data_IF_350356931449
#
_entry.id   IF_350356931449
#
_cell.length_a   1.000
_cell.length_b   1.000
_cell.length_c   1.000
_cell.angle_alpha   90.00
_cell.angle_beta   90.00
_cell.angle_gamma   90.00
#
_symmetry.space_group_name_H-M   'P 1'
#
loop_
_entity.id
_entity.type
_entity.pdbx_description
1 polymer ?
#
# COMPACT_ATOMS: atom_id res chain seq x y z
N UNK A 1 57.91 -82.14 10.23
CA UNK A 1 57.50 -82.49 9.00
C UNK A 1 56.15 -81.79 8.71
N UNK A 2 56.56 -81.27 7.32
CA UNK A 2 55.57 -80.86 6.46
C UNK A 2 54.00 -80.64 6.33
N UNK A 3 54.05 -79.17 5.91
CA UNK A 3 53.28 -78.45 5.04
C UNK A 3 52.67 -79.39 3.73
N UNK A 4 51.51 -77.80 3.37
CA UNK A 4 50.75 -78.01 2.64
C UNK A 4 48.57 -78.17 3.26
N UNK A 5 48.03 -77.28 2.66
CA UNK A 5 47.89 -76.14 1.55
C UNK A 5 47.26 -75.03 1.47
N UNK A 6 46.99 -74.15 0.89
CA UNK A 6 46.67 -72.62 1.06
C UNK A 6 45.39 -72.61 0.05
N UNK A 7 44.23 -71.90 0.78
CA UNK A 7 43.53 -70.57 -0.30
C UNK A 7 42.39 -71.52 -1.36
N UNK A 8 41.27 -70.92 -1.13
CA UNK A 8 40.20 -70.52 -2.21
C UNK A 8 38.63 -70.07 -1.73
N UNK A 9 38.38 -68.97 -2.29
CA UNK A 9 36.75 -68.63 -2.01
C UNK A 9 36.03 -67.94 -0.34
N UNK A 10 36.25 -67.10 -0.32
CA UNK A 10 35.85 -66.09 0.93
C UNK A 10 35.61 -64.97 -0.47
N UNK A 11 34.29 -64.82 -0.51
CA UNK A 11 33.86 -63.67 -1.75
C UNK A 11 32.48 -63.61 -1.34
N UNK A 12 32.54 -61.97 -0.97
CA UNK A 12 31.59 -61.50 -1.14
C UNK A 12 30.05 -61.52 -0.28
N UNK A 13 29.91 -60.92 0.95
CA UNK A 13 28.79 -60.15 1.67
C UNK A 13 29.16 -59.62 2.60
N UNK A 14 30.09 -58.07 2.31
CA UNK A 14 30.37 -57.07 2.85
C UNK A 14 29.99 -56.18 2.15
N UNK A 15 29.02 -55.06 1.88
CA UNK A 15 29.27 -54.21 1.29
C UNK A 15 27.81 -53.73 0.79
N UNK A 16 26.41 -54.17 1.54
CA UNK A 16 25.49 -53.59 1.35
C UNK A 16 24.21 -53.02 2.57
N UNK A 17 24.96 -52.54 3.26
CA UNK A 17 24.42 -52.03 4.85
C UNK A 17 25.27 -50.31 4.79
N UNK A 18 25.26 -49.93 3.85
CA UNK A 18 25.51 -48.18 4.56
C UNK A 18 25.05 -47.12 3.40
N UNK A 19 24.06 -47.51 2.68
CA UNK A 19 23.52 -46.88 2.22
C UNK A 19 21.58 -47.09 2.32
N UNK A 20 21.51 -46.90 3.88
CA UNK A 20 20.07 -46.09 4.14
C UNK A 20 20.24 -44.56 3.39
N UNK A 21 19.23 -44.28 3.09
CA UNK A 21 19.15 -42.37 2.89
C UNK A 21 18.25 -42.65 4.39
N UNK A 22 19.44 -41.60 5.45
CA UNK A 22 18.66 -41.13 6.09
C UNK A 22 17.59 -40.31 5.48
N UNK A 23 16.58 -40.28 5.87
CA UNK A 23 14.91 -39.73 5.71
C UNK A 23 15.28 -38.37 6.42
N UNK A 24 15.63 -37.43 6.27
CA UNK A 24 15.72 -36.71 6.95
C UNK A 24 14.22 -36.42 6.64
N UNK A 25 12.97 -36.45 7.96
CA UNK A 25 11.96 -35.61 7.99
C UNK A 25 12.53 -34.43 8.14
N UNK A 26 12.36 -33.20 7.36
CA UNK A 26 12.25 -31.47 7.68
C UNK A 26 10.71 -31.88 8.18
N UNK A 27 10.50 -32.34 9.65
CA UNK A 27 9.52 -31.73 10.27
C UNK A 27 9.35 -30.32 10.51
N UNK A 28 8.96 -29.75 9.05
CA UNK A 28 8.73 -28.77 8.94
C UNK A 28 7.77 -28.38 10.28
N UNK A 29 8.60 -27.46 11.41
CA UNK A 29 8.10 -26.59 12.43
C UNK A 29 6.31 -25.91 11.68
N UNK A 30 5.51 -26.08 12.41
CA UNK A 30 4.29 -24.82 12.53
C UNK A 30 5.13 -23.42 12.60
N UNK A 31 5.18 -22.67 11.31
CA UNK A 31 5.20 -20.92 11.61
C UNK A 31 6.23 -20.57 12.69
N UNK A 32 7.13 -20.46 12.47
CA UNK A 32 8.06 -19.26 13.11
C UNK A 32 7.98 -18.32 12.48
N UNK A 33 7.21 -17.08 12.93
CA UNK A 33 6.46 -15.87 12.15
C UNK A 33 7.86 -15.40 11.54
N UNK A 34 7.39 -15.17 10.13
CA UNK A 34 8.17 -14.89 9.12
C UNK A 34 9.13 -12.88 9.77
N UNK A 35 10.19 -12.94 10.41
CA UNK A 35 10.85 -11.90 10.70
C UNK A 35 10.83 -10.69 9.73
N UNK A 36 9.43 -9.55 9.71
CA UNK A 36 9.84 -8.76 8.85
C UNK A 36 10.87 -7.59 9.11
N UNK A 37 11.69 -7.60 10.10
CA UNK A 37 12.48 -6.43 10.44
C UNK A 37 11.90 -4.83 10.53
N UNK A 38 10.70 -5.07 11.19
CA UNK A 38 9.98 -3.94 11.33
C UNK A 38 10.50 -2.74 12.57
N UNK A 39 11.29 -1.92 11.76
CA UNK A 39 11.87 -1.32 12.67
C UNK A 39 11.57 -0.08 12.59
N UNK A 40 12.10 0.99 13.98
CA UNK A 40 12.16 2.31 13.84
C UNK A 40 11.08 3.12 14.03
N UNK A 41 10.67 3.99 14.33
CA UNK A 41 9.41 4.79 14.37
C UNK A 41 8.42 5.30 13.04
N UNK A 42 7.20 5.06 13.39
CA UNK A 42 6.28 5.37 12.17
C UNK A 42 6.39 6.40 11.12
N UNK A 43 6.20 5.65 10.07
CA UNK A 43 6.46 6.73 9.21
C UNK A 43 5.16 7.88 9.10
N UNK A 44 4.03 7.62 9.02
CA UNK A 44 2.97 8.66 8.73
C UNK A 44 3.25 9.91 9.42
N UNK A 45 3.38 9.48 11.05
CA UNK A 45 3.59 11.10 11.53
C UNK A 45 4.73 12.37 11.63
N UNK A 46 5.82 11.46 10.84
CA UNK A 46 6.66 12.29 9.75
C UNK A 46 6.25 13.08 8.55
N UNK A 47 5.66 12.95 7.84
CA UNK A 47 5.05 13.66 6.89
C UNK A 47 4.15 14.64 7.37
N UNK A 48 4.34 15.82 6.55
CA UNK A 48 3.91 16.79 6.98
C UNK A 48 2.18 16.88 7.10
N UNK A 49 1.61 17.83 7.35
CA UNK A 49 -0.02 17.86 7.80
C UNK A 49 -0.56 17.72 6.63
N UNK A 50 0.18 18.67 5.64
CA UNK A 50 -0.95 18.55 4.36
C UNK A 50 -1.27 16.72 3.73
N UNK A 51 0.42 16.53 3.78
CA UNK A 51 -0.05 14.59 3.40
C UNK A 51 -0.08 14.02 3.93
N UNK A 52 0.14 13.82 5.70
CA UNK A 52 -1.59 13.12 6.09
C UNK A 52 -2.95 13.52 6.37
N UNK A 53 -3.38 14.45 5.74
CA UNK A 53 -4.50 14.78 5.40
C UNK A 53 -4.78 14.49 4.05
N UNK A 54 -3.87 14.36 3.24
CA UNK A 54 -4.27 14.02 2.25
C UNK A 54 -3.88 12.04 1.66
N UNK A 55 -3.50 11.47 2.71
CA UNK A 55 -3.32 10.07 2.95
C UNK A 55 -4.93 9.85 3.80
N UNK A 56 -5.27 10.89 4.87
CA UNK A 56 -6.73 10.33 5.34
C UNK A 56 -8.12 10.53 4.39
N UNK A 57 -8.00 11.46 4.06
CA UNK A 57 -8.85 11.32 2.23
C UNK A 57 -8.40 10.11 1.32
N UNK A 58 -7.41 9.54 1.06
CA UNK A 58 -7.13 8.67 0.18
C UNK A 58 -7.51 7.19 1.11
N UNK A 59 -7.23 6.89 1.86
CA UNK A 59 -7.64 5.65 2.86
C UNK A 59 -8.94 5.67 3.47
N UNK A 60 -10.08 6.45 3.12
CA UNK A 60 -11.43 6.10 3.83
C UNK A 60 -12.12 5.35 2.35
N UNK A 61 -11.76 4.21 2.55
CA UNK A 61 -12.60 3.20 1.48
C UNK A 61 -14.32 3.40 1.10
N UNK A 62 -15.03 4.67 1.88
CA UNK A 62 -16.56 4.62 1.56
C UNK A 62 -16.28 5.17 0.31
N UNK A 63 -15.36 6.52 0.06
CA UNK A 63 -15.70 7.01 -1.01
C UNK A 63 -15.23 6.50 -2.65
N UNK A 64 -14.90 5.16 -2.53
CA UNK A 64 -15.51 4.31 -3.84
C UNK A 64 -16.01 3.45 -4.01
N UNK A 65 -16.12 3.01 -5.13
CA UNK A 65 -17.40 1.95 -5.44
C UNK A 65 -16.83 0.45 -5.27
N UNK A 66 -18.01 -0.78 -5.11
CA UNK A 66 -17.58 -1.83 -4.70
C UNK A 66 -16.36 -2.34 -6.13
N UNK A 67 -17.52 -1.66 -7.55
CA UNK A 67 -16.79 -2.30 -8.62
C UNK A 67 -15.23 -1.70 -9.03
N UNK A 68 -14.85 -0.24 -8.11
CA UNK A 68 -13.89 0.17 -8.25
C UNK A 68 -12.75 -0.45 -7.10
N UNK A 69 -12.75 -0.72 -6.35
CA UNK A 69 -12.35 -1.56 -5.26
C UNK A 69 -12.16 -3.46 -5.61
N UNK A 70 -12.94 -3.57 -6.26
CA UNK A 70 -13.04 -5.31 -6.79
C UNK A 70 -12.05 -5.14 -8.15
N UNK A 71 -12.08 -3.79 -8.79
CA UNK A 71 -11.03 -3.93 -10.06
C UNK A 71 -9.65 -3.35 -9.88
N UNK A 72 -9.10 -2.63 -8.57
CA UNK A 72 -7.74 -1.87 -8.22
C UNK A 72 -6.79 -3.00 -8.47
N UNK A 73 -6.30 -3.16 -9.19
CA UNK A 73 -4.88 -3.74 -9.29
C UNK A 73 -3.61 -2.67 -8.39
N UNK A 74 -3.82 -1.76 -8.13
CA UNK A 74 -2.09 -0.96 -7.33
C UNK A 74 -2.96 -0.47 -6.52
N UNK A 75 -2.03 -0.48 -5.39
CA UNK A 75 -2.48 0.19 -3.63
C UNK A 75 -1.18 1.05 -3.81
N UNK A 76 -1.22 2.43 -3.13
CA UNK A 76 -0.26 3.25 -2.42
C UNK A 76 -0.48 2.50 -0.76
N UNK A 77 1.03 2.01 -0.60
CA UNK A 77 0.95 1.34 1.17
C UNK A 77 1.96 1.95 1.45
N UNK A 78 2.07 2.64 2.57
CA UNK A 78 2.91 3.00 3.61
C UNK A 78 3.54 2.21 4.30
N UNK A 79 4.84 1.64 4.59
CA UNK A 79 5.48 0.50 5.23
C UNK A 79 6.66 0.29 5.96
N UNK A 80 6.69 0.35 7.10
CA UNK A 80 8.12 -0.03 7.45
C UNK A 80 8.74 -1.22 7.23
N UNK A 81 8.28 -2.40 6.58
CA UNK A 81 9.16 -3.69 6.11
C UNK A 81 10.04 -3.24 4.79
N UNK A 82 11.33 -4.03 4.71
CA UNK A 82 11.83 -3.23 4.25
C UNK A 82 11.44 -4.38 2.86
N UNK A 83 12.05 -3.37 1.54
CA UNK A 83 11.05 -3.63 0.10
C UNK A 83 11.59 -5.23 -0.50
N UNK A 84 12.59 -5.73 -0.46
CA UNK A 84 12.54 -7.31 -0.66
C UNK A 84 12.08 -8.17 0.18
N UNK A 85 10.81 -7.56 1.32
CA UNK A 85 10.39 -8.56 1.91
C UNK A 85 9.21 -8.34 1.88
N UNK A 86 8.33 -7.10 1.29
CA UNK A 86 7.17 -7.35 0.83
C UNK A 86 6.35 -8.60 0.12
N UNK A 87 6.61 -9.10 -0.42
CA UNK A 87 6.41 -10.40 -0.59
C UNK A 87 6.13 -11.16 -0.02
N UNK A 88 6.55 -10.85 1.59
CA UNK A 88 6.44 -11.95 2.86
C UNK A 88 5.60 -11.17 3.66
N UNK A 89 5.15 -9.92 3.66
CA UNK A 89 3.70 -10.02 4.25
C UNK A 89 2.51 -10.61 3.91
N UNK A 90 1.22 -10.44 4.87
CA UNK A 90 0.34 -11.18 5.12
C UNK A 90 -0.77 -10.48 3.59
N UNK A 91 -0.28 -9.45 3.00
CA UNK A 91 -0.68 -8.92 1.85
C UNK A 91 -0.22 -9.54 0.74
N UNK A 92 1.24 -9.92 0.68
CA UNK A 92 2.29 -10.59 -0.52
C UNK A 92 1.90 -9.84 -1.86
N UNK A 93 2.01 -8.72 -2.27
CA UNK A 93 2.08 -8.58 -3.39
C UNK A 93 2.78 -9.00 -4.63
N UNK A 94 2.52 -9.25 -5.71
CA UNK A 94 3.13 -9.67 -6.50
C UNK A 94 4.30 -8.26 -7.25
N UNK A 95 3.94 -7.59 -7.27
CA UNK A 95 5.16 -6.56 -7.59
C UNK A 95 5.05 -5.33 -6.54
N UNK A 96 6.50 -4.71 -6.31
CA UNK A 96 6.53 -3.56 -5.58
C UNK A 96 7.19 -2.21 -6.43
N UNK A 97 6.74 -1.21 -6.03
CA UNK A 97 7.46 0.07 -6.86
C UNK A 97 7.73 1.16 -5.70
N UNK A 98 8.54 1.50 -5.37
CA UNK A 98 8.69 3.18 -4.65
C UNK A 98 7.66 4.31 -4.96
N UNK A 99 7.24 4.47 -3.76
CA UNK A 99 5.84 5.48 -4.84
C UNK A 99 6.99 6.94 -4.93
N UNK A 100 6.99 7.74 -5.81
CA UNK A 100 7.38 8.97 -5.93
C UNK A 100 7.56 9.94 -4.48
N UNK A 101 8.74 10.70 -4.29
CA UNK A 101 8.65 11.85 -3.28
C UNK A 101 8.41 11.04 -2.06
N UNK A 102 7.58 10.52 -1.90
CA UNK A 102 6.80 9.46 -0.42
C UNK A 102 7.81 8.57 0.09
N UNK A 103 8.61 9.27 0.80
CA UNK A 103 9.86 7.82 1.89
C UNK A 103 8.70 7.06 2.96
N UNK A 104 9.31 5.68 1.86
CA UNK A 104 8.69 4.44 2.97
C UNK A 104 7.41 4.10 2.45
N UNK A 105 6.73 5.15 1.05
CA UNK A 105 5.57 4.66 0.15
C UNK A 105 5.80 3.95 -0.43
N UNK A 106 4.93 2.76 -1.30
CA UNK A 106 5.11 2.10 -1.93
C UNK A 106 3.83 1.48 -2.88
N UNK A 107 4.10 1.90 -4.58
CA UNK A 107 2.90 0.95 -4.99
C UNK A 107 2.91 -0.17 -4.83
N UNK A 108 2.15 -1.19 -4.71
CA UNK A 108 1.70 -2.53 -4.43
C UNK A 108 0.96 -3.19 -5.62
N UNK A 109 1.14 -4.01 -6.54
CA UNK A 109 0.52 -4.53 -7.71
C UNK A 109 -0.32 -5.50 -7.13
N UNK A 110 -1.37 -6.23 -7.25
CA UNK A 110 -1.88 -7.24 -7.19
C UNK A 110 -2.58 -7.97 -8.86
N UNK A 111 -1.91 -9.32 -8.92
CA UNK A 111 -2.67 -9.89 -9.67
C UNK A 111 -3.89 -10.06 -9.97
N UNK A 112 -4.55 -10.12 -8.69
CA UNK A 112 -5.99 -10.77 -8.36
C UNK A 112 -6.55 -9.67 -7.67
N UNK A 113 -6.63 -8.73 -8.50
CA UNK A 113 -7.55 -7.51 -7.37
C UNK A 113 -8.53 -7.84 -6.11
N UNK A 114 -9.42 -8.68 -6.63
CA UNK A 114 -10.51 -9.06 -5.27
C UNK A 114 -9.73 -9.50 -4.15
N UNK A 115 -8.71 -9.94 -4.49
CA UNK A 115 -7.73 -10.67 -2.67
C UNK A 115 -6.95 -9.10 -2.15
N UNK A 116 -6.39 -8.63 -2.94
CA UNK A 116 -5.68 -7.18 -2.29
C UNK A 116 -6.54 -6.67 -1.11
N UNK A 117 -7.56 -6.21 -1.12
CA UNK A 117 -8.40 -5.28 -0.58
C UNK A 117 -8.61 -6.05 0.99
N UNK A 118 -8.86 -8.22 1.28
CA UNK A 118 -8.67 -8.57 2.04
C UNK A 118 -7.33 -8.59 2.79
N UNK A 119 -6.57 -8.94 1.98
CA UNK A 119 -4.68 -8.92 2.02
C UNK A 119 -4.40 -7.55 2.74
N UNK A 120 -4.52 -6.55 2.16
CA UNK A 120 -4.02 -5.37 2.56
C UNK A 120 -4.66 -5.44 4.11
N UNK A 121 -5.85 -5.62 4.51
CA UNK A 121 -6.07 -5.70 5.83
C UNK A 121 -5.71 -6.17 6.78
N UNK A 122 -5.27 -7.44 6.38
CA UNK A 122 -4.41 -8.30 7.57
C UNK A 122 -3.04 -7.75 7.45
N UNK A 123 -2.69 -7.05 6.84
CA UNK A 123 -1.42 -6.39 7.05
C UNK A 123 -1.20 -5.21 7.82
N UNK A 124 -2.31 -4.86 7.72
CA UNK A 124 -2.67 -3.46 8.60
C UNK A 124 -3.11 -4.22 10.05
N UNK A 125 -4.08 -4.64 9.89
CA UNK A 125 -4.42 -5.53 11.32
C UNK A 125 -2.91 -6.06 11.89
N UNK A 126 -2.23 -6.50 11.57
CA UNK A 126 -0.79 -7.21 11.70
C UNK A 126 0.20 -6.27 12.05
N UNK A 127 0.30 -4.75 12.01
CA UNK A 127 1.01 -3.28 11.96
C UNK A 127 2.26 -3.75 11.12
N UNK A 128 1.83 -4.65 9.64
CA UNK A 128 3.20 -4.71 8.59
C UNK A 128 3.20 -3.24 7.60
N UNK A 129 2.37 -2.92 7.66
CA UNK A 129 1.92 -1.81 6.86
C UNK A 129 0.84 -0.39 7.92
N UNK A 130 1.48 0.67 7.49
CA UNK A 130 0.57 1.48 8.30
C UNK A 130 -0.76 2.45 7.90
N UNK A 131 -0.98 2.37 6.48
CA UNK A 131 -1.90 3.15 5.84
C UNK A 131 -2.05 2.20 4.49
N UNK A 132 -3.00 1.97 3.78
CA UNK A 132 -3.09 2.26 2.46
C UNK A 132 -4.54 2.42 1.88
N UNK A 133 -4.31 2.48 0.24
CA UNK A 133 -5.54 3.09 -0.40
C UNK A 133 -5.31 2.56 -1.99
N UNK A 134 -6.25 2.67 -2.45
CA UNK A 134 -6.43 2.07 -3.92
C UNK A 134 -5.73 3.40 -5.00
N UNK A 135 -5.36 2.89 -5.58
CA UNK A 135 -5.12 3.80 -7.06
C UNK A 135 -5.69 4.11 -7.86
N UNK A 136 -6.99 4.39 -7.47
CA UNK A 136 -8.07 4.18 -8.77
C UNK A 136 -7.63 5.91 -9.94
N UNK A 137 -7.82 5.58 -10.82
CA UNK A 137 -7.45 6.81 -11.78
C UNK A 137 -9.47 7.89 -11.45
N UNK A 138 -8.82 8.93 -11.14
CA UNK A 138 -10.35 9.10 -10.71
C UNK A 138 -9.93 10.72 -12.00
N UNK A 139 -11.19 10.53 -13.04
CA UNK A 139 -11.82 11.70 -14.05
C UNK A 139 -12.09 12.69 -13.24
N UNK A 140 -11.13 13.93 -13.35
CA UNK A 140 -11.68 15.41 -12.73
C UNK A 140 -12.30 16.12 -13.84
N UNK A 141 -13.73 16.30 -13.89
CA UNK A 141 -14.44 17.01 -14.49
C UNK A 141 -14.08 18.53 -14.33
N UNK A 142 -13.12 19.38 -15.04
CA UNK A 142 -13.17 20.59 -14.36
C UNK A 142 -14.82 21.36 -14.13
N UNK A 143 -14.78 22.26 -12.84
CA UNK A 143 -15.51 22.73 -12.67
C UNK A 143 -15.33 24.41 -12.25
N UNK A 144 -16.06 25.36 -12.78
CA UNK A 144 -16.06 26.54 -12.61
C UNK A 144 -16.24 27.08 -10.84
N UNK A 145 -16.39 26.03 -10.31
CA UNK A 145 -16.83 26.21 -9.15
C UNK A 145 -15.96 25.51 -8.33
N UNK A 146 -15.23 25.79 -6.84
CA UNK A 146 -14.45 24.97 -6.04
C UNK A 146 -15.44 23.71 -5.24
N UNK A 147 -14.97 22.52 -5.05
CA UNK A 147 -15.72 21.91 -4.49
C UNK A 147 -15.83 21.89 -2.76
N UNK A 148 -15.66 23.11 -1.94
CA UNK A 148 -15.76 23.00 -0.70
C UNK A 148 -17.09 22.59 -0.24
N UNK A 149 -17.50 21.83 0.61
CA UNK A 149 -19.02 21.67 1.23
C UNK A 149 -19.68 23.11 1.97
N UNK A 150 -19.11 24.01 2.04
CA UNK A 150 -19.88 25.26 2.56
C UNK A 150 -19.74 26.66 1.30
N UNK A 151 -19.20 25.96 0.34
CA UNK A 151 -19.24 27.23 -1.01
C UNK A 151 -20.77 27.69 -0.96
N UNK A 152 -22.00 26.93 -1.23
CA UNK A 152 -22.87 27.40 -1.18
C UNK A 152 -23.61 28.09 -0.10
N UNK A 153 -22.76 28.26 1.14
CA UNK A 153 -23.05 29.61 1.94
C UNK A 153 -22.01 30.51 1.91
N UNK A 154 -21.32 30.39 0.69
CA UNK A 154 -20.55 31.87 0.61
C UNK A 154 -21.13 32.62 -0.55
N UNK A 155 -21.79 33.16 -0.03
CA UNK A 155 -22.85 34.74 -0.68
C UNK A 155 -22.28 35.68 -1.48
N UNK A 156 -20.97 35.70 -0.75
CA UNK A 156 -19.64 36.76 -1.26
C UNK A 156 -18.74 36.26 -2.50
N UNK A 157 -18.91 34.87 -3.00
CA UNK A 157 -18.34 34.28 -4.14
C UNK A 157 -19.63 34.53 -4.89
N UNK A 158 -20.37 33.62 -4.66
CA UNK A 158 -21.53 33.69 -5.81
C UNK A 158 -23.11 33.62 -5.15
N UNK A 159 -23.74 34.49 -5.97
CA UNK A 159 -24.87 34.79 -4.88
C UNK A 159 -26.16 34.64 -5.64
N UNK A 160 -26.94 33.02 -5.24
CA UNK A 160 -27.79 32.53 -6.17
C UNK A 160 -29.34 32.78 -4.88
N UNK A 161 -28.72 33.67 -4.27
CA UNK A 161 -30.97 34.23 -3.86
C UNK A 161 -30.19 33.16 -2.56
N UNK A 162 -29.07 32.52 -1.80
CA UNK A 162 -28.83 31.47 -1.10
C UNK A 162 -29.96 31.84 0.55
N UNK A 163 -29.58 33.01 0.91
CA UNK A 163 -29.42 34.03 2.08
C UNK A 163 -30.71 34.79 2.02
N UNK A 164 -31.95 34.83 1.10
CA UNK A 164 -32.91 35.19 0.87
C UNK A 164 -32.38 36.65 0.39
N UNK A 165 -31.05 36.91 -0.17
CA UNK A 165 -30.67 38.49 -1.01
C UNK A 165 -31.22 38.56 -2.26
N UNK A 166 -30.36 39.95 -2.83
CA UNK A 166 -30.38 40.00 -4.09
C UNK A 166 -29.81 39.17 -5.13
N UNK A 167 -29.80 38.00 -6.11
CA UNK A 167 -29.55 37.44 -6.66
C UNK A 167 -28.09 38.25 -7.31
N UNK A 168 -27.38 37.47 -7.91
CA UNK A 168 -26.09 38.48 -8.25
C UNK A 168 -25.17 39.49 -7.98
N UNK A 169 -25.51 39.80 -6.49
CA UNK A 169 -24.86 40.79 -5.49
C UNK A 169 -23.57 40.08 -5.18
N UNK A 170 -23.24 40.18 -5.39
CA UNK A 170 -21.56 39.44 -5.21
C UNK A 170 -20.43 39.58 -5.67
N UNK A 171 -19.49 39.50 -5.40
CA UNK A 171 -18.13 39.75 -6.02
C UNK A 171 -17.20 39.37 -7.62
N UNK A 172 -18.41 38.77 -8.10
CA UNK A 172 -18.80 38.26 -9.59
C UNK A 172 -17.11 38.13 -9.48
N UNK A 173 -16.76 36.52 -9.07
CA UNK A 173 -14.96 36.18 -9.20
C UNK A 173 -14.82 35.00 -9.65
N UNK A 174 -16.13 34.15 -10.04
CA UNK A 174 -15.96 32.75 -10.09
C UNK A 174 -15.67 33.17 -11.79
N UNK A 175 -15.75 33.47 -12.88
CA UNK A 175 -15.42 33.64 -14.36
C UNK A 175 -13.63 34.02 -14.19
N UNK A 176 -13.40 34.47 -13.15
CA UNK A 176 -11.82 34.83 -12.94
C UNK A 176 -10.92 33.20 -12.48
N UNK A 177 -11.36 32.41 -11.72
CA UNK A 177 -10.87 30.78 -11.41
C UNK A 177 -10.18 30.68 -12.45
N UNK A 178 -10.74 30.66 -13.73
CA UNK A 178 -10.15 29.52 -14.87
C UNK A 178 -9.05 30.24 -15.20
N UNK A 179 -8.33 31.31 -14.53
CA UNK A 179 -7.36 31.70 -14.90
C UNK A 179 -6.44 32.64 -14.08
N UNK A 180 -6.83 32.80 -13.15
CA UNK A 180 -6.77 33.33 -11.67
C UNK A 180 -6.44 32.74 -10.60
N UNK A 181 -5.49 32.96 -9.36
CA UNK A 181 -5.88 32.02 -8.20
C UNK A 181 -5.21 32.96 -6.91
N UNK A 182 -4.61 33.69 -7.68
CA UNK A 182 -3.29 34.98 -6.94
C UNK A 182 -2.47 34.21 -6.52
N UNK A 183 -2.28 33.40 -7.20
CA UNK A 183 -0.54 32.92 -6.81
C UNK A 183 0.69 34.03 -7.28
N UNK A 184 1.58 34.13 -5.89
CA UNK A 184 2.62 34.85 -5.94
C UNK A 184 2.18 36.69 -5.59
N UNK A 185 1.23 36.69 -5.20
CA UNK A 185 0.23 37.76 -4.31
C UNK A 185 0.84 37.93 -3.15
N UNK A 186 1.08 38.30 -2.07
CA UNK A 186 1.31 38.22 -0.64
C UNK A 186 0.89 39.17 -0.19
N UNK A 187 -0.50 38.82 0.86
CA UNK A 187 -1.17 39.85 1.48
C UNK A 187 -0.94 39.78 2.93
N UNK A 188 -1.23 41.03 3.44
CA UNK A 188 -0.27 41.12 5.17
C UNK A 188 -1.98 41.07 5.53
N UNK A 189 -2.14 40.28 6.89
CA UNK A 189 -3.52 41.23 8.06
C UNK A 189 -2.61 41.19 9.27
N UNK A 190 -3.19 42.52 9.54
CA UNK A 190 -2.43 43.51 10.39
C UNK A 190 -4.21 43.43 11.61
#
# INVERSE_FOLDING_TARGET
MRSRSTMRTALAVLLVLLIAPLGGVVSGSPGAPVDLEIEGDEIMPTYSRSVQLGFDRVEDLGQYTEEQLSETNEWLVVTRVPIHKHSWTKAAPELTEPAPILRGAYIWHFEEPLKALPQLQKSLDAGEIESFSPLVEKKQDPRFTPNDPYFDDQWHLQNAGQTNGVSGEDANVTGAWDNYTGTGVVISVV
#
